data_IF_284107308810
#
_entry.id   IF_284107308810
#
_cell.length_a   1.000
_cell.length_b   1.000
_cell.length_c   1.000
_cell.angle_alpha   90.00
_cell.angle_beta   90.00
_cell.angle_gamma   90.00
#
_symmetry.space_group_name_H-M   'P 1'
#
loop_
_entity.id
_entity.type
_entity.pdbx_description
1 polymer ?
#
# COMPACT_ATOMS: atom_id res chain seq x y z
N UNK A 1 43.42 -13.61 -34.30
CA UNK A 1 43.33 -14.44 -33.57
C UNK A 1 43.51 -14.56 -32.26
N UNK A 2 42.31 -13.89 -31.64
CA UNK A 2 41.88 -13.99 -29.95
C UNK A 2 42.39 -13.15 -29.53
N UNK A 3 41.77 -11.48 -29.09
CA UNK A 3 42.11 -10.85 -27.95
C UNK A 3 40.95 -9.87 -27.58
N UNK A 4 39.69 -9.95 -28.61
CA UNK A 4 38.72 -8.97 -27.61
C UNK A 4 37.12 -9.38 -27.25
N UNK A 5 36.80 -10.72 -26.63
CA UNK A 5 36.52 -11.37 -25.74
C UNK A 5 36.80 -11.02 -24.17
N UNK A 6 36.08 -9.99 -23.58
CA UNK A 6 36.27 -9.95 -22.48
C UNK A 6 35.95 -8.31 -22.19
N UNK A 7 34.44 -7.81 -22.75
CA UNK A 7 34.07 -5.89 -21.71
C UNK A 7 32.72 -6.35 -21.66
N UNK A 8 33.11 -6.22 -19.88
CA UNK A 8 31.79 -5.71 -19.55
C UNK A 8 30.71 -6.47 -18.98
N UNK A 9 30.69 -7.53 -18.10
CA UNK A 9 29.87 -7.84 -16.96
C UNK A 9 28.19 -7.56 -17.30
N UNK A 10 27.48 -9.03 -17.67
CA UNK A 10 26.10 -9.03 -17.26
C UNK A 10 26.08 -8.16 -16.11
N UNK A 11 25.73 -6.99 -16.06
CA UNK A 11 24.95 -6.15 -14.85
C UNK A 11 24.00 -7.51 -14.07
N UNK A 12 24.63 -8.63 -13.28
CA UNK A 12 24.09 -9.35 -12.39
C UNK A 12 23.12 -8.48 -11.13
N UNK A 13 22.06 -8.09 -12.04
CA UNK A 13 21.27 -7.54 -10.87
C UNK A 13 20.97 -8.23 -9.67
N UNK A 14 21.75 -8.41 -8.93
CA UNK A 14 21.46 -9.47 -7.70
C UNK A 14 19.91 -9.44 -6.80
N UNK A 15 19.27 -10.86 -7.04
CA UNK A 15 17.90 -10.66 -6.92
C UNK A 15 18.34 -10.38 -5.07
N UNK A 16 17.14 -9.56 -4.38
CA UNK A 16 17.27 -9.26 -2.91
C UNK A 16 17.02 -10.78 -2.43
N UNK A 17 18.32 -10.84 -1.24
CA UNK A 17 18.37 -11.97 -0.16
C UNK A 17 17.01 -12.13 0.12
N UNK A 18 16.25 -12.77 0.88
CA UNK A 18 14.83 -13.14 1.65
C UNK A 18 14.80 -12.28 3.56
N UNK A 19 16.08 -11.91 3.67
CA UNK A 19 16.00 -10.98 4.81
C UNK A 19 16.08 -9.71 4.30
N UNK A 20 16.62 -9.40 2.54
CA UNK A 20 16.45 -7.72 2.61
C UNK A 20 15.31 -7.80 2.00
N UNK A 21 14.43 -8.60 1.46
CA UNK A 21 12.69 -8.32 1.31
C UNK A 21 12.14 -8.38 2.37
N UNK A 22 12.35 -9.01 3.75
CA UNK A 22 11.59 -8.69 4.45
C UNK A 22 11.44 -7.55 4.90
N UNK A 23 12.85 -7.15 5.54
CA UNK A 23 12.48 -5.92 5.53
C UNK A 23 11.98 -5.07 4.79
N UNK A 24 12.19 -4.93 3.94
CA UNK A 24 11.32 -4.07 2.63
C UNK A 24 9.60 -3.69 2.39
N UNK A 25 9.16 -5.51 3.06
CA UNK A 25 8.04 -5.38 3.24
C UNK A 25 7.95 -4.79 4.63
N UNK A 26 8.33 -5.45 5.55
CA UNK A 26 8.22 -4.50 7.24
C UNK A 26 8.32 -2.93 7.02
N UNK A 27 8.90 -2.06 6.83
CA UNK A 27 9.12 -1.03 6.54
C UNK A 27 8.55 -0.20 5.24
N UNK A 28 8.56 -1.04 4.34
CA UNK A 28 7.47 -0.09 3.30
C UNK A 28 5.87 -0.48 4.00
N UNK A 29 5.73 -1.42 4.63
CA UNK A 29 4.34 -2.13 5.27
C UNK A 29 4.11 -0.99 5.98
N UNK A 30 4.42 -0.56 7.23
CA UNK A 30 4.86 0.29 8.73
C UNK A 30 4.96 1.52 8.26
N UNK A 31 5.93 2.02 7.14
CA UNK A 31 5.48 3.43 6.73
C UNK A 31 4.21 4.01 6.08
N UNK A 32 4.11 3.20 5.37
CA UNK A 32 2.57 3.08 4.36
C UNK A 32 1.29 3.02 5.55
N UNK A 33 1.13 2.49 6.25
CA UNK A 33 0.10 2.31 7.28
C UNK A 33 0.16 2.85 7.84
N UNK A 34 1.13 3.78 8.51
CA UNK A 34 1.13 4.68 9.79
C UNK A 34 0.80 6.53 9.02
N UNK A 35 1.26 6.05 7.48
CA UNK A 35 1.20 7.76 6.51
C UNK A 35 -0.26 7.24 6.30
N UNK A 36 -1.23 6.39 5.57
CA UNK A 36 -2.42 6.09 5.19
C UNK A 36 -3.27 6.60 6.20
N UNK A 37 -3.07 6.07 7.49
CA UNK A 37 -3.59 6.01 8.78
C UNK A 37 -3.88 7.38 9.46
N UNK A 38 -2.73 7.94 9.67
CA UNK A 38 -2.90 9.45 9.93
C UNK A 38 -3.29 10.51 9.24
N UNK A 39 -3.41 10.56 7.86
CA UNK A 39 -4.25 10.89 6.76
C UNK A 39 -5.63 10.67 7.24
N UNK A 40 -5.84 9.64 6.72
CA UNK A 40 -7.77 9.35 7.55
C UNK A 40 -8.12 9.63 9.29
N UNK A 41 -7.29 9.89 9.89
CA UNK A 41 -7.54 10.10 11.21
C UNK A 41 -7.48 11.58 10.80
N UNK A 42 -6.69 12.28 10.18
CA UNK A 42 -6.71 13.85 10.02
C UNK A 42 -7.93 14.51 8.72
N UNK A 43 -7.88 13.83 7.99
CA UNK A 43 -8.72 14.36 7.11
C UNK A 43 -10.15 13.75 7.04
N UNK A 44 -10.92 12.53 7.32
CA UNK A 44 -12.05 12.07 7.40
C UNK A 44 -12.09 12.43 9.14
N UNK A 45 -11.31 11.97 9.85
CA UNK A 45 -11.53 11.82 11.26
C UNK A 45 -11.92 13.16 11.71
N UNK A 46 -11.16 14.01 11.33
CA UNK A 46 -11.34 15.61 11.97
C UNK A 46 -11.67 16.54 11.27
N UNK A 47 -11.61 16.47 10.07
CA UNK A 47 -11.52 17.89 9.13
C UNK A 47 -13.29 17.24 8.40
N UNK A 48 -13.31 16.32 8.30
CA UNK A 48 -14.49 15.78 7.68
C UNK A 48 -15.89 15.34 8.71
N UNK A 49 -14.92 15.58 10.36
CA UNK A 49 -16.06 15.23 11.56
C UNK A 49 -16.85 14.29 11.50
N UNK A 50 -16.01 12.48 10.89
CA UNK A 50 -16.40 11.24 11.05
C UNK A 50 -16.03 11.18 12.80
N UNK A 51 -14.95 11.69 13.22
CA UNK A 51 -14.30 10.92 14.20
C UNK A 51 -13.25 9.65 13.92
N UNK A 52 -12.41 9.80 15.10
CA UNK A 52 -11.67 8.39 14.79
C UNK A 52 -11.47 7.02 15.31
N UNK A 53 -12.45 6.91 15.95
CA UNK A 53 -13.08 5.46 16.01
C UNK A 53 -14.30 5.09 14.95
N UNK A 54 -15.30 5.87 14.38
CA UNK A 54 -15.63 5.65 13.21
C UNK A 54 -14.85 5.25 11.99
N UNK A 55 -13.50 5.72 11.74
CA UNK A 55 -12.80 5.99 10.84
C UNK A 55 -12.33 4.20 10.84
N UNK A 56 -12.11 3.89 11.63
CA UNK A 56 -11.34 2.60 12.57
C UNK A 56 -12.56 1.80 12.19
N UNK A 57 -13.90 1.71 12.56
CA UNK A 57 -14.86 0.97 11.92
C UNK A 57 -15.37 0.83 10.78
N UNK A 58 -14.82 1.98 10.00
CA UNK A 58 -15.45 1.99 8.69
C UNK A 58 -14.83 0.74 7.79
N UNK A 59 -13.18 1.02 8.08
CA UNK A 59 -12.07 0.15 7.81
C UNK A 59 -12.65 -1.41 8.22
N UNK A 60 -13.30 -1.90 9.53
CA UNK A 60 -13.47 -3.18 9.76
C UNK A 60 -14.56 -3.37 9.21
N UNK A 61 -15.65 -2.11 8.84
CA UNK A 61 -16.56 -2.74 7.96
C UNK A 61 -16.55 -3.42 6.67
N UNK A 62 -15.26 -3.07 6.18
CA UNK A 62 -15.02 -4.14 4.97
C UNK A 62 -15.23 -5.80 5.06
N UNK A 63 -15.20 -6.43 6.30
CA UNK A 63 -15.57 -7.67 6.51
C UNK A 63 -16.60 -7.79 7.57
N UNK A 64 -17.06 -6.69 8.22
CA UNK A 64 -18.63 -7.03 9.41
C UNK A 64 -20.18 -5.91 8.57
N UNK A 65 -19.47 -5.34 7.48
CA UNK A 65 -20.50 -4.51 7.19
C UNK A 65 -20.92 -3.54 8.48
N UNK A 66 -22.18 -3.16 8.46
CA UNK A 66 -23.00 -1.41 9.40
C UNK A 66 -22.75 -2.57 10.54
N UNK A 67 -22.85 -3.38 11.08
CA UNK A 67 -22.81 -4.36 12.10
C UNK A 67 -21.41 -3.29 12.80
N UNK A 68 -20.55 -3.30 12.18
CA UNK A 68 -18.96 -2.55 12.75
C UNK A 68 -19.31 -1.57 13.92
N UNK A 69 -20.86 -0.25 13.68
CA UNK A 69 -20.34 0.28 14.10
C UNK A 69 -21.13 0.30 15.54
N UNK A 70 -22.15 -0.75 16.21
CA UNK A 70 -22.41 -1.66 17.12
C UNK A 70 -21.07 -1.75 17.92
N UNK A 71 -20.26 -2.49 17.39
CA UNK A 71 -18.66 -2.75 18.25
C UNK A 71 -18.17 -2.47 19.42
N UNK A 72 -18.15 -0.50 18.83
CA UNK A 72 -17.35 -0.10 19.79
C UNK A 72 -16.17 -0.01 19.40
N UNK A 73 -15.18 0.19 20.59
CA UNK A 73 -13.72 -0.08 20.66
C UNK A 73 -13.57 -1.54 20.15
N UNK A 74 -13.65 -2.58 20.05
CA UNK A 74 -13.53 -3.97 19.52
C UNK A 74 -13.14 -3.62 18.12
N UNK A 75 -14.48 -3.05 17.24
CA UNK A 75 -14.37 -3.07 15.96
C UNK A 75 -13.52 -1.98 15.71
N UNK A 76 -12.98 -1.06 16.22
CA UNK A 76 -12.56 0.08 15.91
C UNK A 76 -10.82 -0.57 16.04
N UNK A 77 -10.46 -1.25 17.22
CA UNK A 77 -8.93 -2.22 17.18
C UNK A 77 -9.22 -3.27 15.76
N UNK A 78 -9.91 -3.89 15.65
CA UNK A 78 -10.18 -4.92 14.43
C UNK A 78 -10.09 -4.14 13.08
N UNK A 79 -10.20 -3.01 12.93
CA UNK A 79 -9.81 -2.07 11.86
C UNK A 79 -8.73 -1.36 11.80
N UNK A 80 -7.76 -1.11 12.85
CA UNK A 80 -6.66 -1.18 12.98
C UNK A 80 -5.48 -2.31 12.39
N UNK A 81 -5.99 -3.47 12.83
CA UNK A 81 -5.46 -4.48 12.57
C UNK A 81 -5.98 -4.61 11.19
N UNK A 82 -6.95 -4.87 10.51
CA UNK A 82 -6.74 -4.99 9.08
C UNK A 82 -6.31 -3.81 8.28
N UNK A 83 -6.17 -2.72 8.81
CA UNK A 83 -5.66 -1.49 8.20
C UNK A 83 -3.86 -1.77 8.01
N UNK A 84 -3.30 -2.26 8.77
CA UNK A 84 -2.27 -2.93 8.81
C UNK A 84 -1.66 -4.11 8.01
N UNK A 85 -2.64 -4.87 7.97
CA UNK A 85 -2.69 -6.17 6.94
C UNK A 85 -2.42 -5.75 5.75
N UNK A 86 -3.29 -5.03 5.46
CA UNK A 86 -3.91 -4.53 4.15
C UNK A 86 -2.37 -3.63 3.65
N UNK A 87 -1.96 -3.27 4.45
CA UNK A 87 -0.71 -1.87 4.44
C UNK A 87 0.71 -2.93 4.01
N UNK A 88 0.73 -4.60 4.59
CA UNK A 88 1.65 -5.30 4.52
C UNK A 88 1.31 -6.34 3.49
N UNK A 89 0.24 -6.29 3.17
CA UNK A 89 -0.16 -7.03 1.75
C UNK A 89 0.30 -6.46 0.65
N UNK A 90 0.25 -5.39 0.88
CA UNK A 90 0.13 -4.44 -0.44
C UNK A 90 2.18 -3.79 -0.85
N UNK A 91 2.52 -3.57 0.39
CA UNK A 91 3.94 -3.94 0.37
C UNK A 91 4.21 -5.08 -0.15
N UNK A 92 4.01 -5.83 0.31
CA UNK A 92 4.77 -7.50 -0.27
C UNK A 92 4.29 -7.44 -1.69
N UNK A 93 3.40 -7.21 -2.06
CA UNK A 93 2.83 -7.49 -3.74
C UNK A 93 3.89 -6.54 -4.14
N UNK A 94 4.44 -5.17 -3.55
CA UNK A 94 5.34 -4.49 -4.20
C UNK A 94 6.64 -4.87 -4.67
N UNK A 95 7.15 -5.35 -3.05
CA UNK A 95 8.35 -6.24 -3.17
C UNK A 95 8.47 -6.83 -4.09
N UNK A 96 7.47 -8.31 -4.12
CA UNK A 96 7.35 -9.34 -5.36
C UNK A 96 7.51 -8.86 -6.89
N UNK A 97 6.76 -7.51 -6.90
CA UNK A 97 7.50 -7.05 -8.56
C UNK A 97 7.96 -6.60 -8.55
N UNK A 98 8.97 -5.73 -7.70
CA UNK A 98 10.10 -5.36 -7.80
C UNK A 98 11.52 -6.54 -7.86
N UNK A 99 11.46 -7.97 -7.55
CA UNK A 99 12.07 -8.56 -7.68
C UNK A 99 12.49 -9.35 -9.13
N UNK A 100 11.01 -8.90 -9.98
CA UNK A 100 11.23 -9.09 -11.54
C UNK A 100 11.69 -7.71 -12.01
N UNK A 101 10.88 -6.59 -11.23
CA UNK A 101 11.26 -5.51 -12.91
C UNK A 101 12.29 -4.29 -12.02
N UNK A 102 13.63 -4.42 -12.60
CA UNK A 102 14.33 -3.43 -11.94
C UNK A 102 13.94 -2.10 -11.69
N UNK A 103 13.41 -1.53 -12.94
CA UNK A 103 12.65 -0.40 -12.97
C UNK A 103 11.92 0.34 -11.58
N UNK A 104 11.33 -0.78 -11.05
CA UNK A 104 10.57 -0.28 -9.70
C UNK A 104 11.78 -0.03 -8.61
N UNK A 105 12.78 -0.45 -8.67
CA UNK A 105 14.03 -0.14 -7.61
C UNK A 105 14.88 1.54 -8.13
N UNK A 106 14.82 1.31 -9.43
CA UNK A 106 15.89 2.14 -10.09
C UNK A 106 14.89 3.80 -9.90
N UNK A 107 13.75 3.72 -10.28
CA UNK A 107 12.86 4.90 -10.17
C UNK A 107 11.73 4.65 -9.33
N UNK A 108 11.79 4.84 -8.08
CA UNK A 108 11.01 4.53 -7.01
C UNK A 108 10.03 6.01 -7.36
N UNK A 109 10.35 6.78 -6.98
CA UNK A 109 9.08 8.26 -6.95
C UNK A 109 8.11 7.85 -8.19
N UNK A 110 8.51 7.37 -9.79
CA UNK A 110 7.88 7.10 -10.52
C UNK A 110 6.68 5.92 -10.36
N UNK A 111 7.64 4.50 -10.18
CA UNK A 111 6.95 3.55 -9.72
C UNK A 111 6.25 3.86 -8.44
N UNK A 112 6.65 3.78 -7.45
CA UNK A 112 5.84 4.63 -6.46
C UNK A 112 4.59 5.40 -6.69
N UNK A 113 4.63 6.11 -7.39
CA UNK A 113 3.51 6.85 -7.41
C UNK A 113 2.36 6.47 -8.55
N UNK A 114 2.61 5.88 -9.41
CA UNK A 114 1.72 4.56 -10.34
C UNK A 114 1.39 3.43 -9.42
N UNK A 115 2.17 2.98 -8.54
CA UNK A 115 1.55 1.77 -7.91
C UNK A 115 0.55 2.31 -6.14
N UNK A 116 0.95 3.47 -6.39
CA UNK A 116 -0.09 4.01 -5.07
C UNK A 116 -1.43 4.16 -5.62
N UNK A 117 -1.68 5.12 -6.83
CA UNK A 117 -2.70 5.55 -8.09
C UNK A 117 -3.27 3.98 -7.64
N UNK A 118 -2.47 3.04 -8.43
CA UNK A 118 -3.01 2.00 -8.93
C UNK A 118 -3.85 1.16 -7.73
N UNK A 119 -3.08 1.15 -6.53
CA UNK A 119 -3.69 0.44 -5.35
C UNK A 119 -4.53 1.02 -4.94
N UNK A 120 -5.34 2.64 -5.08
CA UNK A 120 -5.99 3.21 -5.02
C UNK A 120 -7.42 2.46 -6.25
N UNK A 121 -7.13 2.59 -7.14
CA UNK A 121 -8.50 2.08 -7.88
C UNK A 121 -8.59 0.88 -7.54
N UNK A 122 -7.76 -0.09 -7.19
CA UNK A 122 -8.35 -1.17 -6.97
C UNK A 122 -8.71 -1.67 -5.61
N UNK A 123 -8.59 -0.56 -4.73
CA UNK A 123 -9.54 -0.31 -3.89
C UNK A 123 -10.83 0.00 -3.92
N UNK A 124 -10.99 0.92 -4.55
CA UNK A 124 -12.39 1.21 -4.82
C UNK A 124 -13.12 0.29 -6.35
N UNK A 125 -12.44 -0.17 -6.99
CA UNK A 125 -13.19 -1.49 -7.79
C UNK A 125 -13.29 -2.88 -7.52
N UNK A 126 -11.90 -3.28 -6.84
CA UNK A 126 -12.51 -4.35 -6.31
C UNK A 126 -12.00 -4.65 -4.71
N UNK A 127 -11.57 -4.35 -3.72
CA UNK A 127 -11.70 -4.45 -2.58
C UNK A 127 -12.64 -4.06 -2.27
N UNK A 128 -13.73 -2.80 -1.88
CA UNK A 128 -14.57 -2.36 -1.22
C UNK A 128 -16.18 -3.18 -1.97
N UNK A 129 -15.80 -3.54 -3.52
CA UNK A 129 -17.03 -4.24 -4.08
C UNK A 129 -17.02 -5.70 -3.47
N UNK A 130 -15.72 -5.71 -2.98
CA UNK A 130 -16.25 -7.36 -3.01
C UNK A 130 -15.96 -7.56 -1.39
N UNK A 131 -15.57 -6.41 -0.65
CA UNK A 131 -16.17 -6.51 1.05
C UNK A 131 -17.25 -6.23 1.11
N UNK A 132 -17.76 -6.59 2.51
CA UNK A 132 -19.78 -6.33 3.12
C UNK A 132 -19.81 -5.05 3.05
N UNK A 133 -19.24 -3.72 2.45
CA UNK A 133 -19.59 -2.63 1.91
C UNK A 133 -20.26 -2.73 0.86
N UNK A 134 -20.16 -3.79 0.01
CA UNK A 134 -20.77 -3.81 -1.64
C UNK A 134 -20.63 -2.61 -2.27
N UNK A 135 -19.26 -1.83 -2.92
CA UNK A 135 -19.90 -0.58 -3.44
C UNK A 135 -19.91 -0.92 -4.79
N UNK A 136 -20.32 0.02 -5.64
CA UNK A 136 -20.38 -0.37 -7.19
C UNK A 136 -18.99 -0.54 -7.65
N UNK A 137 -18.62 -1.53 -8.27
CA UNK A 137 -17.63 -1.73 -9.13
C UNK A 137 -17.29 -0.62 -9.89
N UNK A 138 -18.56 -0.30 -10.65
CA UNK A 138 -18.11 0.96 -11.94
C UNK A 138 -19.16 1.84 -11.94
N UNK A 139 -19.39 2.86 -11.75
CA UNK A 139 -17.40 4.27 -12.11
C UNK A 139 -16.70 3.68 -10.79
N UNK A 140 -15.45 3.91 -10.46
CA UNK A 140 -15.27 3.97 -9.24
C UNK A 140 -15.75 5.17 -8.84
N UNK A 141 -15.60 5.42 -7.55
CA UNK A 141 -15.80 6.74 -6.52
C UNK A 141 -14.30 7.52 -6.53
N UNK A 142 -13.64 7.67 -7.19
CA UNK A 142 -12.44 8.42 -7.03
C UNK A 142 -12.26 10.02 -6.55
N UNK A 143 -11.94 10.06 -5.46
CA UNK A 143 -12.24 11.15 -5.12
C UNK A 143 -10.67 11.69 -4.66
N UNK A 144 -10.01 13.08 -5.34
CA UNK A 144 -9.00 13.36 -5.38
C UNK A 144 -7.83 13.63 -4.20
N UNK A 145 -8.24 13.97 -3.40
CA UNK A 145 -7.63 14.43 -2.27
C UNK A 145 -7.32 12.78 -1.63
N UNK A 146 -7.56 12.13 -1.03
CA UNK A 146 -7.44 10.21 -1.40
C UNK A 146 -6.66 9.42 -2.23
N UNK A 147 -6.98 10.12 -3.33
CA UNK A 147 -6.13 9.66 -4.19
C UNK A 147 -5.01 10.11 -4.55
N UNK A 148 -4.64 11.15 -4.12
CA UNK A 148 -3.29 11.82 -3.90
C UNK A 148 -2.64 11.36 -3.11
N UNK A 149 -3.56 11.11 -1.65
CA UNK A 149 -2.91 10.68 -0.39
C UNK A 149 -2.53 9.48 -0.91
N UNK A 150 -3.01 8.37 -1.19
CA UNK A 150 -2.33 6.89 -1.91
C UNK A 150 -0.94 6.65 -2.72
N UNK A 151 -1.11 8.22 -3.55
CA UNK A 151 0.11 8.32 -4.05
C UNK A 151 1.72 8.87 -3.56
N UNK A 152 1.22 9.60 -2.35
CA UNK A 152 2.22 9.85 -1.27
C UNK A 152 2.50 8.93 -0.63
N UNK A 153 1.32 8.23 0.32
CA UNK A 153 1.65 8.08 1.75
C UNK A 153 1.30 6.75 1.26
N UNK A 154 1.16 6.04 0.59
CA UNK A 154 0.88 4.26 -0.10
C UNK A 154 1.99 4.12 -0.85
N UNK A 155 1.99 4.44 -1.91
CA UNK A 155 2.94 4.23 -3.00
C UNK A 155 4.89 4.59 -2.89
N UNK A 156 4.85 5.66 -2.60
CA UNK A 156 5.62 5.89 -2.44
C UNK A 156 6.82 5.56 -1.14
N UNK A 157 6.14 5.41 0.23
CA UNK A 157 6.94 4.91 0.95
C UNK A 157 7.36 3.15 0.83
N UNK A 158 6.44 2.44 0.23
CA UNK A 158 6.73 1.52 -0.22
C UNK A 158 7.97 1.22 -1.23
N UNK A 159 7.73 2.22 -2.25
CA UNK A 159 8.69 2.09 -3.18
C UNK A 159 10.10 2.37 -2.78
N UNK A 160 9.78 3.68 -1.82
CA UNK A 160 11.54 4.06 -1.27
C UNK A 160 11.78 3.27 -0.24
N UNK A 161 11.06 2.36 0.53
CA UNK A 161 11.78 1.12 1.31
C UNK A 161 12.34 0.35 0.76
N UNK A 162 11.55 -0.31 -0.40
CA UNK A 162 11.92 -1.34 -1.31
C UNK A 162 13.51 -0.82 -1.77
N UNK A 163 13.27 0.38 -2.47
CA UNK A 163 14.48 0.65 -2.79
C UNK A 163 15.77 0.58 -1.80
N UNK A 164 15.43 0.93 -0.89
CA UNK A 164 16.29 1.36 0.26
C UNK A 164 16.91 -0.40 1.03
N UNK A 165 16.53 -1.35 1.07
CA UNK A 165 16.10 -2.71 1.71
C UNK A 165 16.12 -3.67 1.14
N UNK A 166 15.76 -3.97 -0.74
CA UNK A 166 15.42 -5.09 -1.00
C UNK A 166 16.54 -4.85 -2.75
N UNK A 167 17.97 -3.64 -2.34
CA UNK A 167 18.67 -3.72 -3.40
C UNK A 167 19.92 -3.78 -2.98
#
# INVERSE_FOLDING_TARGET
MRHWFNMSLTAQTRLPSAPAAGRAVLWGGLLCGVGDLSFAFVYYGLLQGLGVVHVMQSVAGGLLGRATYSGAAASASLGVALHFLIAFIIAAIYVALSRKAAALRERPFVFGALYGAGAYVVMQMIVLPLSAWHSPFWPPNVALIPFIGHIVLVGLPIALATRRFAC
#
